data_IF_360298162392
#
_entry.id   IF_360298162392
#
_cell.length_a   1.000
_cell.length_b   1.000
_cell.length_c   1.000
_cell.angle_alpha   90.00
_cell.angle_beta   90.00
_cell.angle_gamma   90.00
#
_symmetry.space_group_name_H-M   'P 1'
#
loop_
_entity.id
_entity.type
_entity.pdbx_description
1 polymer ?
#
# COMPACT_ATOMS: atom_id res chain seq x y z
N UNK A 1 -1.76 11.56 11.44
CA UNK A 1 -0.67 12.24 10.16
C UNK A 1 -0.24 11.35 9.17
N UNK A 2 0.01 10.48 9.71
CA UNK A 2 1.24 9.36 9.22
C UNK A 2 0.74 8.42 7.49
N UNK A 3 -0.50 8.62 7.69
CA UNK A 3 -1.66 7.96 6.72
C UNK A 3 -1.62 9.14 5.25
N UNK A 4 -1.77 10.05 5.95
CA UNK A 4 -1.70 11.62 4.44
C UNK A 4 -0.55 11.15 4.05
N UNK A 5 0.49 11.31 4.67
CA UNK A 5 1.78 11.27 4.56
C UNK A 5 1.86 10.66 3.31
N UNK A 6 1.64 9.14 3.89
CA UNK A 6 1.84 7.69 2.68
C UNK A 6 0.96 8.23 1.82
N UNK A 7 -0.30 8.45 2.07
CA UNK A 7 -1.11 9.01 0.30
C UNK A 7 -0.07 9.77 -0.47
N UNK A 8 0.03 11.09 0.12
CA UNK A 8 0.71 11.75 -0.60
C UNK A 8 2.16 11.47 -1.12
N UNK A 9 2.58 10.46 -0.56
CA UNK A 9 4.03 10.05 -1.39
C UNK A 9 3.77 9.04 -2.39
N UNK A 10 2.69 8.50 -2.21
CA UNK A 10 2.56 7.45 -3.26
C UNK A 10 1.67 7.88 -4.46
N UNK A 11 0.94 8.81 -4.32
CA UNK A 11 0.41 9.72 -5.62
C UNK A 11 1.38 10.80 -5.93
N UNK A 12 2.66 11.28 -5.08
CA UNK A 12 3.91 11.91 -5.77
C UNK A 12 4.48 11.52 -6.71
N UNK A 13 4.98 9.68 -6.52
CA UNK A 13 5.45 8.54 -7.18
C UNK A 13 4.86 8.45 -8.37
N UNK A 14 3.36 8.16 -8.02
CA UNK A 14 2.57 8.17 -9.50
C UNK A 14 2.80 8.42 -10.59
N UNK A 15 2.53 9.96 -10.26
CA UNK A 15 2.80 11.10 -10.93
C UNK A 15 4.32 11.34 -11.63
N UNK A 16 4.98 11.28 -10.91
CA UNK A 16 6.47 10.93 -11.17
C UNK A 16 7.14 9.77 -12.81
N UNK A 17 6.27 8.95 -11.91
CA UNK A 17 6.23 8.00 -13.32
C UNK A 17 5.47 8.24 -14.21
N UNK A 18 4.23 8.91 -14.55
CA UNK A 18 3.06 9.00 -15.18
C UNK A 18 4.11 10.12 -16.35
N UNK A 19 4.66 11.54 -15.66
CA UNK A 19 6.02 12.59 -16.11
C UNK A 19 6.68 11.57 -17.16
N UNK A 20 7.08 10.77 -16.12
CA UNK A 20 8.49 9.82 -17.36
C UNK A 20 8.28 9.21 -18.34
N UNK A 21 6.78 8.51 -18.31
CA UNK A 21 6.04 7.89 -19.44
C UNK A 21 5.98 8.52 -20.92
N UNK A 22 5.08 9.94 -20.27
CA UNK A 22 4.71 10.93 -21.00
C UNK A 22 6.05 11.26 -21.79
N UNK A 23 6.79 11.93 -20.95
CA UNK A 23 8.30 12.42 -21.76
C UNK A 23 8.70 11.35 -22.64
N UNK A 24 8.97 9.65 -22.68
CA UNK A 24 9.39 9.05 -23.59
C UNK A 24 8.80 8.80 -24.77
N UNK A 25 7.30 9.39 -24.39
CA UNK A 25 6.19 8.81 -25.85
C UNK A 25 6.28 10.24 -26.61
N UNK A 26 7.41 11.40 -25.67
CA UNK A 26 7.12 12.26 -26.75
C UNK A 26 6.41 13.64 -26.60
N UNK A 27 5.54 13.54 -25.17
CA UNK A 27 4.92 14.26 -24.47
C UNK A 27 5.62 15.84 -23.79
N UNK A 28 5.11 16.64 -23.71
CA UNK A 28 5.82 17.78 -23.50
C UNK A 28 5.48 17.38 -21.61
N UNK A 29 6.57 17.74 -20.82
CA UNK A 29 6.20 17.30 -19.47
C UNK A 29 5.34 18.48 -18.54
N UNK A 30 5.50 19.66 -18.78
CA UNK A 30 5.38 21.13 -18.20
C UNK A 30 3.49 20.91 -18.50
N UNK A 31 3.40 20.59 -19.71
CA UNK A 31 2.05 20.35 -20.40
C UNK A 31 1.20 19.67 -18.83
N UNK A 32 1.61 18.19 -18.94
CA UNK A 32 1.19 16.85 -18.00
C UNK A 32 1.28 17.80 -16.66
N UNK A 33 1.93 18.34 -16.32
CA UNK A 33 2.00 18.62 -14.97
C UNK A 33 0.25 19.75 -14.55
N UNK A 34 0.36 20.74 -15.38
CA UNK A 34 -0.37 21.57 -15.76
C UNK A 34 -1.87 20.47 -15.28
N UNK A 35 -2.43 19.91 -16.55
CA UNK A 35 -3.52 19.03 -16.72
C UNK A 35 -3.30 17.87 -15.64
N UNK A 36 -2.46 17.67 -14.71
CA UNK A 36 -2.68 16.82 -13.62
C UNK A 36 -3.27 17.84 -12.54
N UNK A 37 -2.53 18.95 -12.32
CA UNK A 37 -3.02 20.10 -11.41
C UNK A 37 -4.13 20.22 -11.60
N UNK A 38 -4.87 20.81 -12.81
CA UNK A 38 -6.13 21.07 -12.84
C UNK A 38 -6.88 20.00 -12.82
N UNK A 39 -6.98 18.66 -13.27
CA UNK A 39 -7.65 17.48 -12.90
C UNK A 39 -7.37 17.86 -11.32
N UNK A 40 -6.88 17.62 -10.71
CA UNK A 40 -6.45 17.30 -8.95
C UNK A 40 -7.82 18.57 -8.82
N UNK A 41 -8.05 20.05 -9.07
CA UNK A 41 -8.20 20.67 -8.58
C UNK A 41 -9.85 20.38 -8.81
N UNK A 42 -10.48 20.20 -10.11
CA UNK A 42 -11.54 20.10 -10.37
C UNK A 42 -12.40 19.15 -9.50
N UNK A 43 -11.44 17.66 -9.67
CA UNK A 43 -11.61 16.46 -8.87
C UNK A 43 -11.93 16.85 -7.66
N UNK A 44 -11.13 17.63 -6.90
CA UNK A 44 -11.21 17.53 -5.80
C UNK A 44 -12.58 18.21 -5.23
N UNK A 45 -12.64 19.32 -5.74
CA UNK A 45 -13.93 19.91 -6.16
C UNK A 45 -15.36 19.26 -5.95
N UNK A 46 -15.35 18.01 -6.74
CA UNK A 46 -16.60 17.22 -7.25
C UNK A 46 -16.54 15.77 -5.95
N UNK A 47 -15.35 15.51 -5.29
CA UNK A 47 -14.78 14.19 -5.10
C UNK A 47 -15.67 14.15 -3.46
N UNK A 48 -15.12 15.65 -2.91
CA UNK A 48 -15.36 15.96 -1.67
C UNK A 48 -16.81 16.03 -1.08
N UNK A 49 -17.36 16.99 -1.71
CA UNK A 49 -19.29 17.04 -1.64
C UNK A 49 -20.18 15.07 -2.47
N UNK A 50 -19.45 14.60 -3.13
CA UNK A 50 -20.14 13.54 -3.26
C UNK A 50 -19.79 12.38 -2.34
N UNK A 51 -18.50 12.38 -1.87
CA UNK A 51 -18.08 11.31 -0.73
C UNK A 51 -19.75 11.87 0.58
N UNK A 52 -19.65 13.56 1.13
CA UNK A 52 -20.20 13.59 2.12
C UNK A 52 -21.69 13.31 2.00
N UNK A 53 -22.02 13.38 0.41
CA UNK A 53 -23.37 12.73 0.06
C UNK A 53 -23.66 11.32 0.27
N UNK A 54 -22.39 10.49 0.03
CA UNK A 54 -22.53 8.88 -0.29
C UNK A 54 -22.63 8.32 1.59
N UNK A 55 -21.79 9.28 2.65
CA UNK A 55 -21.68 8.84 3.68
C UNK A 55 -22.14 10.00 4.64
N UNK A 56 -23.34 9.83 4.95
CA UNK A 56 -24.07 11.14 5.92
C UNK A 56 -23.28 10.93 7.24
N UNK A 57 -23.11 9.21 7.77
CA UNK A 57 -22.94 9.03 8.90
C UNK A 57 -21.13 8.27 9.20
N UNK A 58 -20.42 9.50 9.54
CA UNK A 58 -19.05 9.41 9.50
C UNK A 58 -18.77 8.05 10.73
N UNK A 59 -19.30 8.25 11.88
CA UNK A 59 -19.41 7.45 13.05
C UNK A 59 -19.90 6.04 12.95
N UNK A 60 -20.27 5.60 11.86
CA UNK A 60 -21.27 4.49 11.00
C UNK A 60 -20.52 3.57 9.95
N UNK A 61 -19.40 4.83 10.17
CA UNK A 61 -18.18 4.15 8.84
C UNK A 61 -17.07 3.66 9.15
N UNK A 62 -16.77 3.93 10.93
CA UNK A 62 -16.01 3.05 11.21
C UNK A 62 -16.47 1.80 11.84
N UNK A 63 -16.76 1.00 11.57
CA UNK A 63 -16.72 -0.50 12.55
C UNK A 63 -18.04 -1.05 12.06
N UNK A 64 -19.19 -0.45 11.14
CA UNK A 64 -20.38 -1.14 11.08
C UNK A 64 -20.28 -2.23 9.81
N UNK A 65 -20.79 -3.43 9.75
CA UNK A 65 -21.24 -4.25 8.71
C UNK A 65 -21.35 -3.90 7.59
N UNK A 66 -22.06 -2.52 7.33
CA UNK A 66 -22.72 -1.71 5.79
C UNK A 66 -21.96 -1.65 4.88
N UNK A 67 -20.42 -0.78 5.68
CA UNK A 67 -19.67 -0.35 4.83
C UNK A 67 -18.50 -0.91 4.92
N UNK A 68 -18.40 -2.13 5.21
CA UNK A 68 -16.61 -2.81 5.46
C UNK A 68 -16.05 -2.92 4.46
N UNK A 69 -15.44 -1.48 3.92
CA UNK A 69 -14.54 -1.47 2.65
C UNK A 69 -13.29 -2.47 3.76
N UNK A 70 -13.06 -3.71 3.29
CA UNK A 70 -11.90 -4.55 3.64
C UNK A 70 -10.21 -3.84 3.76
N UNK A 71 -10.09 -3.03 2.38
CA UNK A 71 -8.95 -1.97 2.10
C UNK A 71 -8.88 -0.92 3.41
N UNK A 72 -10.03 -0.35 3.37
CA UNK A 72 -10.23 0.57 4.26
C UNK A 72 -10.33 0.64 6.23
N UNK A 73 -10.35 -1.00 6.53
CA UNK A 73 -10.25 -1.34 7.93
C UNK A 73 -8.98 -2.02 7.88
N UNK A 74 -8.07 -2.41 6.90
CA UNK A 74 -6.86 -2.73 7.11
C UNK A 74 -5.92 -1.76 6.96
N UNK A 75 -5.88 -0.19 6.48
CA UNK A 75 -5.39 1.33 6.78
C UNK A 75 -5.77 1.64 8.24
N UNK A 76 -7.17 1.51 8.33
CA UNK A 76 -7.74 2.17 10.17
C UNK A 76 -6.80 1.05 10.73
N UNK A 77 -6.57 0.17 10.68
CA UNK A 77 -6.12 -0.95 11.53
C UNK A 77 -4.77 -0.62 11.90
N UNK A 78 -3.76 -0.62 10.62
CA UNK A 78 -2.41 -0.09 10.30
C UNK A 78 -2.33 1.60 11.16
N UNK A 79 -3.35 2.38 11.35
CA UNK A 79 -3.49 3.91 12.04
C UNK A 79 -3.84 3.77 13.11
N UNK A 80 -4.39 2.75 14.12
CA UNK A 80 -4.99 2.62 14.80
C UNK A 80 -3.32 1.62 16.07
N UNK A 81 -2.70 0.96 15.08
CA UNK A 81 -1.17 0.64 15.90
C UNK A 81 -0.39 1.49 15.84
N UNK A 82 -0.18 2.56 14.89
CA UNK A 82 0.62 3.84 14.56
C UNK A 82 0.44 4.49 15.65
N UNK A 83 -0.75 4.39 15.83
CA UNK A 83 -1.76 5.96 17.01
C UNK A 83 -1.42 5.66 18.01
N UNK A 84 -2.06 4.43 18.48
CA UNK A 84 -2.28 4.01 19.83
C UNK A 84 -0.93 2.73 20.40
N UNK A 85 -0.26 2.55 19.74
CA UNK A 85 0.68 1.32 20.06
C UNK A 85 0.87 -0.19 19.49
N UNK A 86 1.82 -0.95 19.37
CA UNK A 86 1.93 -2.09 18.54
C UNK A 86 0.77 -3.15 20.44
N UNK A 87 0.90 -2.59 21.50
CA UNK A 87 0.03 -3.25 22.31
C UNK A 87 -1.35 -3.54 21.93
N UNK A 88 -1.78 -2.98 20.89
CA UNK A 88 -3.34 -3.16 20.54
C UNK A 88 -3.20 -4.02 19.85
N UNK A 89 -2.63 -4.91 19.40
CA UNK A 89 -2.57 -6.17 18.18
C UNK A 89 -2.70 -7.41 19.46
N UNK A 90 -3.37 -8.02 18.81
CA UNK A 90 -3.75 -9.61 19.03
C UNK A 90 -1.70 -10.37 19.22
N UNK A 91 -1.65 -10.77 20.57
CA UNK A 91 -0.46 -11.28 20.42
C UNK A 91 -0.28 -12.27 19.40
N UNK A 92 -1.26 -13.33 18.90
CA UNK A 92 -1.22 -13.73 17.79
C UNK A 92 -0.77 -13.04 16.77
N UNK A 93 -1.15 -11.82 16.28
CA UNK A 93 -0.36 -10.96 15.29
C UNK A 93 0.93 -10.75 15.06
N UNK A 94 1.08 -10.53 16.89
CA UNK A 94 2.35 -9.66 17.19
C UNK A 94 3.64 -10.75 16.61
N UNK A 95 3.12 -12.40 16.72
CA UNK A 95 4.20 -13.20 17.10
C UNK A 95 4.01 -13.35 15.37
N UNK A 96 3.21 -13.58 14.55
CA UNK A 96 3.22 -13.44 13.26
C UNK A 96 3.81 -12.61 12.44
N UNK A 97 3.88 -11.15 12.77
CA UNK A 97 4.94 -10.12 12.40
C UNK A 97 6.28 -10.59 12.48
N UNK A 98 6.50 -11.14 13.73
CA UNK A 98 8.15 -11.74 14.24
C UNK A 98 8.87 -12.68 13.08
N UNK A 99 7.58 -13.88 13.33
CA UNK A 99 7.96 -14.88 12.46
C UNK A 99 8.29 -14.61 11.11
N UNK A 100 7.26 -13.70 10.71
CA UNK A 100 7.53 -13.16 9.20
C UNK A 100 8.61 -12.04 8.83
N UNK A 101 9.18 -11.66 9.83
CA UNK A 101 10.27 -10.75 9.74
C UNK A 101 11.71 -11.74 10.24
N UNK A 102 11.47 -12.61 10.99
CA UNK A 102 12.78 -13.54 10.88
C UNK A 102 13.09 -14.28 9.73
N UNK A 103 11.59 -15.07 8.77
CA UNK A 103 12.11 -15.72 7.49
C UNK A 103 12.27 -14.59 6.62
N UNK A 104 11.86 -13.59 6.63
CA UNK A 104 12.08 -12.37 5.85
C UNK A 104 14.01 -11.93 5.62
N UNK A 105 14.30 -12.30 6.87
CA UNK A 105 15.91 -11.95 6.92
C UNK A 105 16.33 -13.44 6.83
N UNK A 106 16.27 -14.28 7.49
CA UNK A 106 17.06 -15.93 7.15
C UNK A 106 17.00 -16.14 6.06
N UNK A 107 15.88 -15.77 5.01
CA UNK A 107 15.67 -16.49 3.68
C UNK A 107 16.80 -15.46 2.41
N UNK A 108 17.20 -14.41 2.47
CA UNK A 108 17.99 -13.67 1.77
C UNK A 108 19.31 -13.71 2.88
N UNK A 109 19.73 -13.70 4.10
CA UNK A 109 21.15 -14.24 4.18
C UNK A 109 21.46 -15.64 4.17
N UNK A 110 21.04 -16.93 3.75
CA UNK A 110 21.50 -17.97 3.76
C UNK A 110 21.35 -18.32 2.24
N UNK A 111 20.24 -17.00 1.38
CA UNK A 111 21.29 -17.81 0.15
C UNK A 111 22.10 -16.70 -0.20
N UNK A 112 22.90 -15.86 0.65
CA UNK A 112 23.54 -14.96 0.59
C UNK A 112 25.08 -15.74 1.04
N UNK A 113 24.91 -16.15 2.07
CA UNK A 113 26.26 -16.66 3.17
C UNK A 113 26.56 -18.59 2.83
N UNK A 114 25.24 -19.31 2.62
CA UNK A 114 25.23 -20.33 2.69
C UNK A 114 25.11 -21.23 1.50
N UNK A 115 24.52 -20.78 0.48
CA UNK A 115 24.57 -21.40 -1.10
C UNK A 115 25.27 -21.28 -1.93
N UNK A 116 25.88 -22.16 -2.54
CA UNK A 116 27.03 -21.89 -3.91
C UNK A 116 25.69 -21.74 -5.10
N UNK A 117 26.83 -20.71 -5.78
CA UNK A 117 26.05 -19.46 -7.07
C UNK A 117 25.71 -20.68 -7.88
N UNK A 118 25.61 -21.76 -7.82
CA UNK A 118 24.89 -22.61 -8.96
C UNK A 118 23.59 -23.28 -8.41
N UNK A 119 23.20 -23.07 -7.24
CA UNK A 119 22.00 -23.31 -6.45
C UNK A 119 20.85 -22.18 -6.42
N UNK A 120 21.36 -20.93 -6.30
CA UNK A 120 20.71 -19.40 -5.88
C UNK A 120 19.86 -19.33 -7.14
N UNK A 121 19.66 -20.04 -8.01
CA UNK A 121 18.71 -19.82 -9.56
C UNK A 121 17.37 -20.32 -8.51
N UNK A 122 17.66 -21.67 -7.85
CA UNK A 122 16.41 -23.25 -7.41
C UNK A 122 15.50 -22.18 -6.11
N UNK A 123 16.22 -21.15 -5.49
CA UNK A 123 15.74 -20.56 -4.26
C UNK A 123 14.50 -20.03 -4.46
N UNK A 124 13.24 -19.75 -3.45
CA UNK A 124 12.62 -19.70 -3.72
C UNK A 124 12.73 -18.06 -3.39
N UNK A 125 12.75 -17.04 -3.67
CA UNK A 125 12.91 -15.39 -3.80
C UNK A 125 11.95 -15.16 -2.42
N UNK A 126 12.57 -14.73 -1.59
CA UNK A 126 11.75 -13.93 -0.19
C UNK A 126 10.89 -13.07 -1.11
N UNK A 127 10.77 -11.91 -1.59
CA UNK A 127 10.05 -11.32 -2.18
C UNK A 127 8.60 -11.97 -3.33
N UNK A 128 9.32 -13.00 -3.78
CA UNK A 128 7.99 -13.90 -4.47
C UNK A 128 7.46 -14.70 -3.34
N UNK A 129 7.96 -15.40 -2.39
CA UNK A 129 7.15 -16.31 -1.66
C UNK A 129 6.70 -15.06 -0.44
N UNK A 130 7.14 -14.00 -0.59
CA UNK A 130 5.97 -12.75 0.10
C UNK A 130 4.69 -12.18 -0.87
N UNK A 131 5.00 -12.27 -1.61
CA UNK A 131 3.89 -11.33 -3.07
C UNK A 131 3.02 -12.98 -3.17
N UNK A 132 3.33 -13.55 -3.17
CA UNK A 132 2.25 -15.31 -3.42
C UNK A 132 1.54 -15.31 -2.18
N UNK A 133 2.00 -15.03 -0.67
CA UNK A 133 0.84 -14.79 0.54
C UNK A 133 -0.16 -13.84 0.70
N UNK A 134 0.40 -12.39 -0.12
CA UNK A 134 -0.24 -11.30 -0.06
C UNK A 134 -1.31 -11.24 -1.06
N UNK A 135 -1.09 -12.13 -2.23
CA UNK A 135 -1.91 -12.32 -3.32
C UNK A 135 -3.22 -13.10 -2.84
N UNK A 136 -4.81 -13.35 -2.91
CA UNK A 136 -5.32 -14.02 -2.66
C UNK A 136 -5.75 -14.74 -4.15
N UNK A 137 -5.76 -15.93 -4.27
CA UNK A 137 -5.80 -17.08 -4.77
C UNK A 137 -6.98 -17.36 -5.42
N UNK A 138 -7.99 -15.85 -5.35
CA UNK A 138 -9.58 -15.93 -6.13
C UNK A 138 -9.73 -15.71 -7.25
N UNK A 139 -8.38 -15.05 -8.21
CA UNK A 139 -8.95 -14.30 -9.30
C UNK A 139 -8.02 -15.32 -10.44
N UNK A 140 -8.03 -16.29 -10.81
CA UNK A 140 -7.07 -16.89 -11.70
C UNK A 140 -8.44 -18.13 -12.60
#
# INVERSE_FOLDING_TARGET
SAGAAANSATSSADLLTDLKSGYLLGANPRKQFLAQFIGVFFGTLVIVPVWYLLVPDQGRFIGVDAYAAPATNQWYKVAEVLTKGIDQLPASARWSIFIGAMVGILLPLVERFAVPARFRKLMPSAMGLGLSWMLPFANA
#
